data_IF_167254313661
#
_entry.id   IF_167254313661
#
_cell.length_a   1.000
_cell.length_b   1.000
_cell.length_c   1.000
_cell.angle_alpha   90.00
_cell.angle_beta   90.00
_cell.angle_gamma   90.00
#
_symmetry.space_group_name_H-M   'P 1'
#
loop_
_entity.id
_entity.type
_entity.pdbx_description
1 polymer ?
#
# COMPACT_ATOMS: atom_id res chain seq x y z
N UNK A 1 -33.61 24.83 17.72
CA UNK A 1 -34.12 23.92 16.15
C UNK A 1 -32.67 22.76 15.92
N UNK A 2 -33.03 21.47 16.29
CA UNK A 2 -31.93 20.35 16.29
C UNK A 2 -31.09 20.45 15.03
N UNK A 3 -30.50 20.31 14.67
CA UNK A 3 -29.98 20.06 13.09
C UNK A 3 -29.77 18.94 12.88
N UNK A 4 -31.07 18.14 11.79
CA UNK A 4 -30.96 16.73 11.45
C UNK A 4 -29.41 16.28 11.11
N UNK A 5 -28.97 15.21 11.77
CA UNK A 5 -27.44 14.72 11.41
C UNK A 5 -27.11 14.61 9.99
N UNK A 6 -26.14 14.82 9.36
CA UNK A 6 -26.09 15.48 7.60
C UNK A 6 -25.56 14.03 7.26
N UNK A 7 -25.82 13.64 6.09
CA UNK A 7 -25.38 12.42 5.73
C UNK A 7 -23.87 12.18 5.94
N UNK A 8 -23.70 11.04 6.62
CA UNK A 8 -22.32 10.40 7.50
C UNK A 8 -21.38 10.51 6.34
N UNK A 9 -20.52 11.04 6.49
CA UNK A 9 -19.56 11.12 5.66
C UNK A 9 -19.17 9.55 5.33
N UNK A 10 -18.49 9.13 4.15
CA UNK A 10 -17.73 7.58 4.11
C UNK A 10 -16.37 7.71 4.33
N UNK A 11 -15.86 7.27 5.66
CA UNK A 11 -14.84 7.10 6.08
C UNK A 11 -13.50 6.51 5.19
N UNK A 12 -12.48 6.95 4.80
CA UNK A 12 -11.86 5.87 4.02
C UNK A 12 -10.16 5.54 4.63
N UNK A 13 -9.95 4.66 5.39
CA UNK A 13 -9.04 4.01 6.04
C UNK A 13 -8.00 4.03 5.04
N UNK A 14 -6.89 4.48 4.95
CA UNK A 14 -5.40 4.24 4.72
C UNK A 14 -4.17 4.42 5.45
N UNK A 15 -3.05 4.39 4.71
CA UNK A 15 -1.39 4.37 5.31
C UNK A 15 -1.42 5.53 5.51
N UNK A 16 -0.37 6.32 6.50
CA UNK A 16 -0.22 7.46 6.44
C UNK A 16 1.20 8.05 5.12
N UNK A 17 1.66 6.82 4.95
CA UNK A 17 2.81 7.08 3.21
C UNK A 17 2.35 7.97 2.30
N UNK A 18 2.99 8.85 1.62
CA UNK A 18 2.39 10.11 0.62
C UNK A 18 1.84 8.81 -0.44
N UNK A 19 2.41 7.89 -1.05
CA UNK A 19 1.62 6.75 -1.72
C UNK A 19 0.24 6.40 -1.44
N UNK A 20 0.01 5.92 -0.30
CA UNK A 20 -1.32 5.73 0.16
C UNK A 20 -2.06 6.32 0.67
N UNK A 21 -1.79 7.42 0.83
CA UNK A 21 -2.52 8.88 0.38
C UNK A 21 -3.31 9.14 -0.89
N UNK A 22 -2.16 9.07 -1.59
CA UNK A 22 -2.13 9.41 -3.10
C UNK A 22 -3.70 8.32 -3.62
N UNK A 23 -3.23 7.14 -3.11
CA UNK A 23 -4.51 5.77 -3.75
C UNK A 23 -5.43 6.74 -2.87
N UNK A 24 -5.48 6.79 -1.46
CA UNK A 24 -6.85 7.24 -1.30
C UNK A 24 -7.58 8.13 -1.39
N UNK A 25 -6.71 8.91 -2.17
CA UNK A 25 -7.40 10.34 -3.16
C UNK A 25 -8.01 10.03 -4.08
N UNK A 26 -7.27 8.94 -4.94
CA UNK A 26 -7.85 8.42 -6.68
C UNK A 26 -9.05 7.81 -6.20
N UNK A 27 -9.37 7.23 -5.15
CA UNK A 27 -10.58 6.16 -4.65
C UNK A 27 -11.51 7.30 -4.72
N UNK A 28 -11.03 8.23 -3.55
CA UNK A 28 -12.32 9.27 -3.54
C UNK A 28 -12.59 9.75 -4.36
N UNK A 29 -11.75 10.29 -5.34
CA UNK A 29 -11.75 11.13 -6.46
C UNK A 29 -12.93 10.46 -7.69
N UNK A 30 -12.54 9.41 -7.84
CA UNK A 30 -13.26 7.75 -8.69
C UNK A 30 -14.52 7.60 -7.75
N UNK A 31 -15.06 8.01 -6.79
CA UNK A 31 -16.46 7.92 -6.20
C UNK A 31 -17.12 8.91 -6.16
N UNK A 32 -16.30 10.37 -6.05
CA UNK A 32 -16.82 11.80 -6.35
C UNK A 32 -18.00 11.73 -8.20
N UNK A 33 -16.90 11.05 -8.80
CA UNK A 33 -16.87 11.16 -10.24
C UNK A 33 -18.07 10.07 -10.41
N UNK A 34 -18.23 8.77 -10.07
CA UNK A 34 -18.97 7.79 -10.83
C UNK A 34 -20.87 8.14 -9.69
N UNK A 35 -20.48 8.98 -8.68
CA UNK A 35 -22.06 8.93 -7.94
C UNK A 35 -22.59 10.47 -7.61
N UNK A 36 -21.86 11.35 -8.23
CA UNK A 36 -21.85 13.08 -8.23
C UNK A 36 -21.90 13.70 -6.98
N UNK A 37 -21.02 13.24 -6.04
CA UNK A 37 -21.04 13.73 -4.76
C UNK A 37 -20.12 14.77 -4.43
N UNK A 38 -20.19 15.73 -3.40
CA UNK A 38 -19.46 16.30 -3.06
C UNK A 38 -18.13 15.72 -2.02
N UNK A 39 -16.90 16.67 -2.30
CA UNK A 39 -15.36 15.68 -1.16
C UNK A 39 -16.00 15.56 -0.31
N UNK A 40 -17.01 17.35 0.05
CA UNK A 40 -17.51 16.95 1.77
C UNK A 40 -18.29 15.12 2.48
N UNK A 41 -18.63 14.61 1.33
CA UNK A 41 -18.85 13.45 1.44
C UNK A 41 -18.23 12.09 1.72
N UNK A 42 -16.89 12.80 1.66
CA UNK A 42 -15.46 11.87 2.09
C UNK A 42 -14.94 12.43 3.15
N UNK A 43 -14.42 11.16 4.33
CA UNK A 43 -12.93 11.51 5.09
C UNK A 43 -11.81 10.60 4.89
N UNK A 44 -10.61 11.03 4.83
CA UNK A 44 -9.73 9.94 4.75
C UNK A 44 -9.57 10.23 6.24
N UNK A 45 -8.96 8.61 7.07
CA UNK A 45 -8.50 8.67 7.79
C UNK A 45 -7.32 7.60 7.81
N UNK A 46 -6.26 8.66 8.24
CA UNK A 46 -4.78 7.91 8.59
C UNK A 46 -4.71 7.15 9.52
N UNK A 47 -4.57 5.83 9.32
CA UNK A 47 -4.22 4.71 10.53
C UNK A 47 -3.03 4.34 10.25
N UNK A 48 -2.18 4.59 11.77
CA UNK A 48 -0.63 4.30 11.86
C UNK A 48 0.02 2.95 12.13
N UNK A 49 0.11 1.77 10.87
CA UNK A 49 0.16 0.53 11.26
C UNK A 49 1.52 0.34 11.77
N UNK A 50 1.58 -0.97 12.85
CA UNK A 50 3.09 -1.63 13.30
C UNK A 50 4.00 -1.50 12.17
N UNK A 51 3.60 -2.03 10.79
CA UNK A 51 4.63 -2.30 9.95
C UNK A 51 5.31 -0.87 8.99
N UNK A 52 4.84 0.67 9.53
CA UNK A 52 5.36 1.50 9.14
C UNK A 52 6.62 2.27 10.64
N UNK A 53 5.98 1.10 11.88
CA UNK A 53 7.01 2.00 12.74
C UNK A 53 8.61 1.25 12.58
N UNK A 54 8.90 -0.33 11.95
CA UNK A 54 10.03 -0.81 11.88
C UNK A 54 10.30 -0.37 10.37
N UNK A 55 11.91 0.63 10.89
CA UNK A 55 12.32 0.88 9.70
C UNK A 55 13.86 0.28 10.18
N UNK A 56 14.58 -0.45 11.28
CA UNK A 56 15.39 -0.64 11.42
C UNK A 56 15.88 -2.37 11.39
N UNK A 57 15.25 -2.84 10.50
CA UNK A 57 15.52 -4.33 10.22
C UNK A 57 14.90 -4.66 8.93
N UNK A 58 15.34 -5.61 8.42
CA UNK A 58 14.94 -6.42 7.09
C UNK A 58 13.08 -6.98 7.72
N UNK A 59 11.96 -6.56 6.67
CA UNK A 59 10.68 -7.41 6.81
C UNK A 59 10.58 -8.56 6.73
N UNK A 60 11.37 -9.34 5.99
CA UNK A 60 11.50 -10.97 6.23
C UNK A 60 11.39 -11.25 7.73
N UNK A 61 12.28 -11.01 8.77
CA UNK A 61 13.04 -10.96 9.78
C UNK A 61 12.15 -10.92 11.28
N UNK A 62 11.38 -9.65 10.91
CA UNK A 62 10.01 -9.45 11.53
C UNK A 62 9.05 -10.54 11.87
N UNK A 63 8.66 -11.41 10.78
CA UNK A 63 7.70 -12.32 10.78
C UNK A 63 6.39 -11.61 11.35
N UNK A 64 4.82 -12.29 10.96
CA UNK A 64 3.77 -11.94 11.39
C UNK A 64 3.47 -11.42 10.01
N UNK A 65 1.99 -11.88 9.83
CA UNK A 65 0.71 -11.91 8.75
C UNK A 65 0.40 -10.69 9.15
N UNK A 66 -0.30 -9.95 7.99
CA UNK A 66 -0.63 -8.65 7.96
C UNK A 66 -0.12 -6.96 8.76
N UNK A 67 1.47 -7.27 8.47
CA UNK A 67 2.24 -6.01 9.24
C UNK A 67 1.91 -4.66 8.81
N UNK A 68 0.83 -4.26 7.59
CA UNK A 68 0.44 -3.45 6.77
C UNK A 68 -0.73 -3.02 7.15
N UNK A 69 -1.38 -3.86 7.46
CA UNK A 69 -3.25 -4.42 7.45
C UNK A 69 -3.84 -4.58 8.59
N UNK A 70 -3.22 -4.87 9.45
CA UNK A 70 -4.31 -5.32 10.90
C UNK A 70 -4.20 -4.43 11.82
N UNK A 71 -4.11 -3.11 11.55
CA UNK A 71 -4.62 -1.73 12.47
C UNK A 71 -5.88 -1.40 11.37
N UNK A 72 -5.68 -1.09 10.43
CA UNK A 72 -6.54 -1.07 9.16
C UNK A 72 -8.06 -2.30 9.63
N UNK A 73 -7.61 -3.29 9.39
CA UNK A 73 -8.77 -4.57 9.47
C UNK A 73 -9.64 -4.21 10.66
N UNK A 74 -8.63 -3.98 12.01
CA UNK A 74 -9.36 -3.70 12.87
C UNK A 74 -10.23 -2.30 12.93
N UNK A 75 -10.04 -1.19 12.58
CA UNK A 75 -10.52 -0.32 12.04
C UNK A 75 -11.88 -0.63 11.29
N UNK A 76 -11.44 -1.43 10.49
CA UNK A 76 -12.89 -1.60 9.74
C UNK A 76 -14.21 -2.05 10.39
N UNK A 77 -12.92 -3.40 11.77
CA UNK A 77 -14.53 -4.19 12.30
C UNK A 77 -14.94 -2.98 13.09
N UNK A 78 -14.36 -2.62 14.08
CA UNK A 78 -14.68 -1.98 15.01
C UNK A 78 -15.99 -0.39 14.41
N UNK A 79 -15.79 -0.24 13.23
CA UNK A 79 -16.88 0.38 12.38
C UNK A 79 -16.05 2.01 12.46
N UNK A 80 -14.57 2.26 12.82
CA UNK A 80 -14.50 3.51 12.81
C UNK A 80 -13.93 4.53 11.26
N UNK A 81 -13.75 3.14 10.33
CA UNK A 81 -13.96 3.20 8.99
C UNK A 81 -14.86 2.29 8.21
N UNK A 82 -15.11 3.16 7.01
CA UNK A 82 -16.15 2.46 6.31
C UNK A 82 -15.65 1.67 5.12
N UNK A 83 -14.73 1.65 4.35
CA UNK A 83 -13.72 1.25 3.62
C UNK A 83 -12.23 1.30 3.36
N UNK A 84 -11.29 0.41 3.38
CA UNK A 84 -9.59 0.53 3.47
C UNK A 84 -9.30 0.81 1.87
N UNK A 85 -8.21 1.42 1.95
CA UNK A 85 -7.60 1.53 0.93
C UNK A 85 -6.54 0.62 0.87
N UNK A 86 -5.79 -0.02 0.08
CA UNK A 86 -4.37 -0.73 0.05
C UNK A 86 -4.07 -0.80 -0.86
N UNK A 87 -2.62 -1.00 -1.23
CA UNK A 87 -1.62 -1.26 -2.44
C UNK A 87 -2.08 -2.89 -2.42
N UNK A 88 -2.87 -3.65 -3.43
CA UNK A 88 -3.32 -4.82 -3.67
C UNK A 88 -1.78 -6.00 -3.57
N UNK A 89 -0.93 -5.68 -3.56
CA UNK A 89 0.23 -7.14 -3.64
C UNK A 89 0.45 -6.40 -2.09
N UNK A 90 0.10 -5.83 -1.26
CA UNK A 90 0.49 -6.53 0.68
C UNK A 90 -0.66 -6.75 1.21
N UNK A 91 -1.67 -6.88 1.02
CA UNK A 91 -3.12 -7.65 1.08
C UNK A 91 -2.49 -9.15 1.37
N UNK A 92 -3.10 -9.75 2.84
CA UNK A 92 -2.66 -11.27 2.61
C UNK A 92 -3.76 -12.03 1.58
N UNK A 93 -3.41 -13.11 1.43
CA UNK A 93 -4.04 -14.18 0.81
C UNK A 93 -4.96 -14.65 1.35
N UNK A 94 -5.25 -14.33 2.33
CA UNK A 94 -7.15 -15.11 3.45
C UNK A 94 -7.13 -13.84 4.14
N UNK A 95 -8.04 -13.32 3.66
CA UNK A 95 -8.35 -11.83 4.76
C UNK A 95 -9.27 -12.63 6.12
N UNK A 96 -9.58 -11.78 7.53
CA UNK A 96 -10.05 -12.04 8.11
C UNK A 96 -11.28 -12.30 8.06
N UNK A 97 -12.12 -12.49 8.89
CA UNK A 97 -13.59 -13.27 8.29
C UNK A 97 -14.28 -12.29 8.56
N UNK A 98 -15.19 -12.05 7.77
CA UNK A 98 -16.02 -11.09 7.70
C UNK A 98 -15.43 -9.08 6.68
N UNK A 99 -14.64 -9.46 6.04
CA UNK A 99 -13.95 -8.61 5.67
C UNK A 99 -13.40 -9.46 4.04
N UNK A 100 -13.90 -8.21 3.21
CA UNK A 100 -13.72 -8.66 1.80
C UNK A 100 -12.66 -7.62 1.02
N UNK A 101 -12.65 -7.77 0.05
CA UNK A 101 -11.87 -7.20 -1.19
C UNK A 101 -12.78 -7.07 -2.17
N UNK A 102 -13.70 -5.83 -2.31
CA UNK A 102 -14.88 -5.53 -2.35
C UNK A 102 -15.05 -5.18 -4.00
N UNK A 103 -13.93 -4.52 -4.19
CA UNK A 103 -12.67 -3.48 -5.80
C UNK A 103 -11.93 -3.59 -6.17
N UNK A 104 -11.26 -3.08 -6.95
CA UNK A 104 -10.22 -3.23 -7.75
C UNK A 104 -10.05 -1.99 -8.48
N UNK A 105 -9.08 -0.81 -8.25
CA UNK A 105 -9.02 0.23 -9.41
C UNK A 105 -8.05 -0.17 -10.60
N UNK A 106 -8.68 0.39 -11.63
CA UNK A 106 -7.83 0.06 -13.05
C UNK A 106 -6.47 -0.16 -12.69
N UNK A 107 -5.64 -1.17 -13.22
CA UNK A 107 -4.26 -1.44 -13.05
C UNK A 107 -3.06 -0.45 -13.23
N UNK A 108 -2.65 0.12 -12.69
CA UNK A 108 -1.43 0.73 -13.24
C UNK A 108 -0.17 -0.37 -14.19
N UNK A 109 1.19 0.24 -14.34
CA UNK A 109 2.10 -0.41 -15.30
C UNK A 109 2.75 -1.48 -13.88
N UNK A 110 2.97 -2.64 -14.14
CA UNK A 110 3.36 -4.12 -13.50
C UNK A 110 4.57 -3.82 -13.24
N UNK A 111 5.30 -3.44 -14.15
CA UNK A 111 7.04 -3.37 -14.40
C UNK A 111 7.68 -3.08 -13.26
N UNK A 112 8.60 -3.78 -12.95
CA UNK A 112 9.89 -3.26 -12.07
C UNK A 112 10.61 -1.99 -12.76
N UNK A 113 11.18 -1.33 -11.88
CA UNK A 113 11.64 0.11 -12.27
C UNK A 113 13.24 -0.09 -11.77
N UNK A 114 14.13 -0.18 -12.96
CA UNK A 114 15.88 0.44 -12.51
C UNK A 114 16.38 1.35 -11.89
N UNK A 115 16.56 1.72 -10.69
CA UNK A 115 17.19 3.12 -10.74
C UNK A 115 18.62 2.98 -10.61
N UNK A 116 19.30 4.03 -11.23
CA UNK A 116 20.61 4.22 -10.57
C UNK A 116 21.24 5.30 -10.99
N UNK A 117 21.81 6.44 -10.50
CA UNK A 117 22.65 7.47 -10.52
C UNK A 117 24.06 6.65 -12.15
N UNK A 118 24.64 5.81 -11.73
CA UNK A 118 25.46 5.53 -11.83
C UNK A 118 25.63 4.55 -13.46
N UNK A 119 24.12 3.93 -13.77
CA UNK A 119 24.22 2.59 -14.45
C UNK A 119 22.44 2.91 -15.43
N UNK A 120 22.38 2.98 -17.18
CA UNK A 120 21.20 3.09 -17.42
C UNK A 120 20.83 1.91 -17.26
N UNK A 121 21.36 0.51 -17.15
CA UNK A 121 20.22 -1.08 -17.02
C UNK A 121 21.10 -1.95 -16.20
N UNK A 122 20.60 -2.59 -15.86
CA UNK A 122 21.73 -3.76 -14.82
C UNK A 122 22.67 -4.87 -15.26
N UNK A 123 22.77 -4.79 -16.42
CA UNK A 123 23.63 -4.97 -17.20
C UNK A 123 25.03 -4.20 -17.17
N UNK A 124 25.25 -2.78 -17.45
CA UNK A 124 25.84 -2.16 -16.88
C UNK A 124 26.65 -1.81 -15.86
N UNK A 125 26.02 -2.71 -14.54
CA UNK A 125 26.82 -2.30 -13.18
C UNK A 125 27.92 -2.95 -12.88
N UNK A 126 28.99 -2.04 -12.45
CA UNK A 126 30.42 -2.60 -12.47
C UNK A 126 30.09 -4.00 -11.61
N UNK A 127 31.37 -4.83 -11.54
CA UNK A 127 31.48 -6.18 -10.78
C UNK A 127 31.19 -5.93 -9.35
N UNK A 128 31.22 -6.50 -8.45
CA UNK A 128 30.82 -6.56 -7.31
C UNK A 128 29.66 -4.78 -6.64
N UNK A 129 28.97 -4.11 -7.86
CA UNK A 129 28.33 -3.12 -7.05
C UNK A 129 26.62 -3.82 -6.48
N UNK A 130 26.65 -2.89 -5.27
CA UNK A 130 25.84 -3.42 -4.37
C UNK A 130 24.54 -2.73 -5.11
N UNK A 131 23.37 -3.39 -4.80
CA UNK A 131 21.94 -3.51 -5.29
C UNK A 131 20.46 -3.36 -4.19
N UNK A 132 20.25 -2.42 -4.05
CA UNK A 132 19.28 -2.12 -2.60
C UNK A 132 18.28 -3.20 -2.69
N UNK A 133 17.23 -4.00 -2.16
CA UNK A 133 15.99 -4.07 -2.46
C UNK A 133 15.41 -5.37 -1.56
N UNK A 134 15.03 -5.16 -0.81
CA UNK A 134 13.96 -6.04 0.51
C UNK A 134 13.32 -7.14 -0.02
N UNK A 135 13.10 -7.27 -1.33
CA UNK A 135 12.06 -7.92 -2.13
C UNK A 135 13.03 -9.52 -2.71
N UNK A 136 12.75 -10.33 -1.97
CA UNK A 136 13.50 -11.64 -2.06
C UNK A 136 12.54 -12.10 -3.37
N UNK A 137 11.66 -11.90 -4.23
CA UNK A 137 11.47 -11.86 -5.81
C UNK A 137 12.69 -11.07 -6.54
N UNK A 138 12.79 -10.18 -6.43
CA UNK A 138 13.20 -9.11 -6.87
C UNK A 138 15.24 -9.63 -7.19
N UNK A 139 15.42 -9.67 -5.81
CA UNK A 139 16.66 -10.79 -5.30
C UNK A 139 17.07 -11.76 -6.53
N UNK A 140 16.18 -12.71 -6.08
CA UNK A 140 16.56 -14.01 -7.10
C UNK A 140 16.58 -13.64 -8.13
N UNK A 141 15.83 -12.57 -8.69
CA UNK A 141 15.29 -12.40 -10.36
C UNK A 141 17.04 -11.59 -11.23
N UNK A 142 17.51 -10.66 -10.13
CA UNK A 142 18.44 -10.25 -10.42
C UNK A 142 19.93 -10.90 -10.41
N UNK A 143 20.00 -11.93 -8.86
CA UNK A 143 21.15 -12.60 -8.77
C UNK A 143 21.03 -13.68 -10.00
N UNK A 144 20.00 -14.10 -10.57
CA UNK A 144 19.76 -14.88 -12.26
C UNK A 144 20.41 -14.37 -13.08
N UNK A 145 20.12 -13.16 -13.31
CA UNK A 145 21.32 -12.33 -14.48
C UNK A 145 22.07 -11.84 -14.12
N UNK A 146 22.45 -12.10 -13.03
CA UNK A 146 24.09 -10.86 -12.45
C UNK A 146 24.34 -11.53 -11.01
N UNK A 147 25.06 -12.70 -11.11
CA UNK A 147 25.54 -13.69 -10.22
C UNK A 147 26.92 -12.83 -9.40
N UNK A 148 27.45 -11.95 -10.11
CA UNK A 148 28.56 -10.80 -9.37
C UNK A 148 28.05 -9.30 -8.89
N UNK A 149 26.88 -9.58 -8.58
CA UNK A 149 26.75 -8.14 -7.81
C UNK A 149 26.12 -8.57 -6.53
N UNK A 150 26.31 -7.41 -5.56
CA UNK A 150 26.04 -7.69 -4.19
C UNK A 150 24.91 -6.83 -3.53
N UNK A 151 24.37 -7.28 -2.40
CA UNK A 151 23.19 -6.91 -1.74
C UNK A 151 23.14 -5.95 -0.73
#
# INVERSE_FOLDING_TARGET
MQTKPSASQLRIGTRGSALALAQAHETRDRLIAAHGLPESAFEIIVIKTSGDQIQDRPLSEVGGKGLFTKEIEQAMVDGDIDIAVHSAKDMPTVLPAGLELIAFLPREDVRDAFLSPKAKRIQDLPQNAVVGSSSLRRQAMIKRLRLTLTW
#
